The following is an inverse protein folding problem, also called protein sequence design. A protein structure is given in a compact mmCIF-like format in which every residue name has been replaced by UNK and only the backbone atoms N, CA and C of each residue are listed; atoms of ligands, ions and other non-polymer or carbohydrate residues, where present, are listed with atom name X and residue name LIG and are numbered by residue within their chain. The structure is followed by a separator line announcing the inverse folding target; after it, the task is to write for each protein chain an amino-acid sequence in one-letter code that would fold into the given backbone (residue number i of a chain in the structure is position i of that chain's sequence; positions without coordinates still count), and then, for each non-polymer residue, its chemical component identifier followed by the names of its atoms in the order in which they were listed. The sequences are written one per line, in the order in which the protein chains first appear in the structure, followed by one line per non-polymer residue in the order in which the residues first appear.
data_IF_089743909836
#
_entry.id   IF_089743909836
#
_cell.length_a   1.000
_cell.length_b   1.000
_cell.length_c   1.000
_cell.angle_alpha   90.00
_cell.angle_beta   90.00
_cell.angle_gamma   90.00
#
_symmetry.space_group_name_H-M   'P 1'
#
loop_
_entity.id
_entity.type
_entity.pdbx_description
1 polymer ?
#
# COMPACT_ATOMS: atom_id res chain seq x y z
N UNK A 1 -26.71 47.94 -33.36
CA UNK A 1 -26.13 47.44 -33.60
C UNK A 1 -24.79 47.49 -33.32
N UNK A 2 -23.95 47.19 -31.95
CA UNK A 2 -23.44 45.99 -31.93
C UNK A 2 -22.96 45.51 -30.86
N UNK A 3 -23.33 44.10 -31.10
CA UNK A 3 -23.03 42.79 -30.05
C UNK A 3 -22.05 42.22 -30.47
N UNK A 4 -20.94 42.38 -30.21
CA UNK A 4 -20.03 41.71 -30.00
C UNK A 4 -18.68 41.83 -29.91
N UNK A 5 -18.17 41.74 -28.54
CA UNK A 5 -17.04 42.23 -28.41
C UNK A 5 -16.97 41.57 -26.33
N UNK A 6 -17.92 40.15 -25.80
CA UNK A 6 -17.80 39.97 -24.68
C UNK A 6 -17.71 38.23 -25.18
N UNK A 7 -17.62 37.50 -26.09
CA UNK A 7 -17.58 36.34 -26.19
C UNK A 7 -16.22 35.87 -26.52
N UNK A 8 -15.14 36.68 -26.51
CA UNK A 8 -13.70 36.24 -26.81
C UNK A 8 -13.12 35.62 -25.55
N UNK A 9 -13.63 36.13 -24.27
CA UNK A 9 -13.11 36.08 -23.00
C UNK A 9 -13.30 34.56 -22.36
N UNK A 10 -14.76 33.97 -22.24
CA UNK A 10 -14.59 32.63 -22.27
C UNK A 10 -13.79 31.54 -22.83
N UNK A 11 -13.42 31.87 -24.16
CA UNK A 11 -12.95 30.38 -24.32
C UNK A 11 -11.10 30.22 -23.69
N UNK A 12 -10.84 31.13 -23.26
CA UNK A 12 -9.25 30.93 -22.79
C UNK A 12 -8.86 30.44 -21.44
N UNK A 13 -10.01 30.44 -20.64
CA UNK A 13 -10.19 29.35 -19.59
C UNK A 13 -10.17 28.15 -19.45
N UNK A 14 -10.85 27.21 -21.03
CA UNK A 14 -10.40 25.80 -21.02
C UNK A 14 -9.33 25.05 -21.11
N UNK A 15 -7.78 25.46 -21.10
CA UNK A 15 -7.12 25.14 -21.24
C UNK A 15 -5.73 25.06 -20.34
N UNK A 16 -6.44 24.42 -18.85
CA UNK A 16 -6.06 23.83 -17.75
C UNK A 16 -6.47 22.58 -17.07
N UNK A 17 -6.61 21.84 -18.31
CA UNK A 17 -7.44 20.33 -18.05
C UNK A 17 -6.25 19.96 -17.44
N UNK A 18 -5.74 19.80 -16.53
CA UNK A 18 -4.26 19.08 -16.15
C UNK A 18 -4.66 17.62 -15.62
N UNK A 19 -4.12 17.19 -16.81
CA UNK A 19 -4.18 15.55 -16.50
C UNK A 19 -3.51 15.05 -15.10
N UNK A 20 -4.70 14.60 -14.37
CA UNK A 20 -4.46 14.00 -13.30
C UNK A 20 -4.05 12.53 -13.76
N UNK A 21 -2.73 12.57 -13.69
CA UNK A 21 -2.34 10.79 -13.74
C UNK A 21 -2.80 10.42 -12.72
N UNK A 22 -3.89 9.22 -12.87
CA UNK A 22 -4.23 7.99 -11.89
C UNK A 22 -2.64 7.75 -11.15
N UNK A 23 -2.35 7.89 -9.62
CA UNK A 23 -1.20 7.61 -9.19
C UNK A 23 -1.36 6.08 -8.66
N UNK A 24 -0.53 5.50 -9.47
CA UNK A 24 -0.51 4.03 -9.25
C UNK A 24 -0.32 3.88 -7.47
N UNK A 25 -1.54 3.63 -6.95
CA UNK A 25 -1.19 2.79 -5.51
C UNK A 25 -1.47 1.31 -5.29
N UNK A 26 -0.49 0.69 -4.63
CA UNK A 26 -0.35 -0.62 -4.11
C UNK A 26 -0.13 -1.04 -2.99
N UNK A 27 -0.63 -1.72 -2.39
CA UNK A 27 -0.51 -2.40 -0.94
C UNK A 27 0.16 -3.55 -0.75
N UNK A 28 1.37 -3.28 -0.30
CA UNK A 28 2.00 -4.35 -0.15
C UNK A 28 2.52 -4.91 1.32
N UNK A 29 2.52 -6.73 1.88
CA UNK A 29 2.82 -7.41 2.55
C UNK A 29 3.78 -8.18 2.55
N UNK A 30 4.65 -8.21 4.24
CA UNK A 30 5.44 -9.22 4.58
C UNK A 30 5.01 -10.17 4.64
N UNK A 31 6.07 -11.54 5.14
CA UNK A 31 5.51 -12.74 5.57
C UNK A 31 5.04 -12.48 6.90
N UNK A 32 3.85 -12.90 7.25
CA UNK A 32 3.67 -13.19 8.57
C UNK A 32 4.65 -13.99 10.08
N UNK A 33 4.80 -12.81 10.44
CA UNK A 33 6.40 -13.97 11.44
C UNK A 33 5.82 -13.45 13.17
N UNK A 34 6.05 -14.51 13.79
CA UNK A 34 6.18 -14.59 15.11
C UNK A 34 6.43 -12.89 15.80
N UNK A 35 5.99 -12.77 16.80
CA UNK A 35 6.09 -11.22 16.99
C UNK A 35 7.66 -11.16 18.07
N UNK A 36 7.90 -12.41 18.46
CA UNK A 36 9.03 -12.63 19.51
C UNK A 36 10.56 -12.54 18.64
N UNK A 37 10.27 -12.83 16.67
CA UNK A 37 11.29 -12.85 16.21
C UNK A 37 11.97 -11.75 15.70
N UNK A 38 13.28 -11.95 15.79
CA UNK A 38 14.45 -11.00 15.27
C UNK A 38 13.73 -10.33 14.06
N UNK A 39 13.25 -11.21 13.03
CA UNK A 39 12.88 -11.13 12.06
C UNK A 39 11.63 -10.22 11.94
N UNK A 40 11.22 -10.07 12.93
CA UNK A 40 9.55 -9.32 12.80
C UNK A 40 9.71 -7.81 12.83
N UNK A 41 11.17 -7.63 12.90
CA UNK A 41 11.47 -5.61 12.77
C UNK A 41 11.44 -5.59 11.43
N UNK A 42 11.32 -4.16 11.17
CA UNK A 42 11.59 -3.67 9.77
C UNK A 42 12.77 -3.70 9.26
N UNK A 43 13.58 -4.19 8.42
CA UNK A 43 14.72 -4.13 7.20
C UNK A 43 14.60 -3.61 6.50
N UNK A 44 15.77 -3.59 5.23
CA UNK A 44 15.79 -3.66 4.10
C UNK A 44 16.00 -4.60 3.08
N UNK A 45 15.91 -5.88 3.95
CA UNK A 45 16.01 -6.94 3.47
C UNK A 45 14.65 -7.54 3.91
N UNK A 46 13.09 -6.62 4.50
CA UNK A 46 12.25 -7.18 4.35
C UNK A 46 11.51 -7.69 3.02
N UNK A 47 11.28 -8.60 2.59
CA UNK A 47 10.60 -9.00 1.32
C UNK A 47 9.26 -8.71 1.56
N UNK A 48 8.62 -7.81 -0.10
CA UNK A 48 7.26 -7.69 0.43
C UNK A 48 6.58 -7.99 -1.10
N UNK A 49 5.29 -8.42 -1.12
CA UNK A 49 4.95 -8.63 -2.38
C UNK A 49 2.99 -8.13 -2.07
N UNK A 50 2.93 -7.44 -3.51
CA UNK A 50 1.87 -6.72 -4.04
C UNK A 50 0.93 -7.41 -4.17
N UNK A 51 -0.25 -6.91 -4.29
CA UNK A 51 -1.67 -7.79 -5.12
C UNK A 51 -1.17 -7.97 -6.28
N UNK A 52 -0.33 -7.17 -6.95
CA UNK A 52 0.21 -7.39 -8.29
C UNK A 52 1.59 -8.09 -8.49
N UNK A 53 1.81 -8.34 -10.08
CA UNK A 53 3.31 -8.78 -9.94
C UNK A 53 4.18 -8.03 -9.22
N UNK A 54 4.05 -7.19 -8.74
CA UNK A 54 5.14 -5.94 -8.02
C UNK A 54 5.54 -7.02 -6.13
N UNK A 55 6.87 -7.40 -6.22
CA UNK A 55 7.82 -7.76 -5.28
C UNK A 55 9.20 -7.54 -5.22
N UNK A 56 9.31 -7.03 -4.05
CA UNK A 56 10.64 -6.33 -3.56
C UNK A 56 11.06 -6.18 -2.34
N UNK A 57 11.99 -5.70 -1.89
CA UNK A 57 12.57 -5.12 -0.52
C UNK A 57 12.26 -3.10 -1.15
N UNK A 58 12.53 -2.58 0.25
CA UNK A 58 12.15 -1.24 0.29
C UNK A 58 13.26 -0.83 -0.68
N UNK A 59 14.47 -1.06 -0.66
CA UNK A 59 15.24 -0.49 -1.84
C UNK A 59 15.13 -0.47 -2.90
N UNK A 60 14.50 -2.29 -3.27
CA UNK A 60 14.66 -2.63 -4.89
C UNK A 60 13.01 -1.73 -5.50
N UNK A 61 12.16 -1.16 -4.64
CA UNK A 61 11.27 -0.84 -5.14
C UNK A 61 11.49 0.81 -5.24
N UNK A 62 12.13 1.32 -4.16
CA UNK A 62 12.55 2.52 -4.93
C UNK A 62 13.33 2.72 -5.71
N UNK A 63 14.23 1.45 -5.87
CA UNK A 63 15.18 1.77 -7.23
C UNK A 63 14.17 1.47 -8.49
N UNK A 64 13.41 1.05 -8.52
CA UNK A 64 11.97 0.82 -9.51
C UNK A 64 11.27 2.19 -10.07
N UNK A 65 11.24 3.08 -9.08
CA UNK A 65 10.76 4.20 -9.12
C UNK A 65 9.44 3.97 -8.12
N UNK A 66 9.38 3.21 -7.55
CA UNK A 66 8.07 3.22 -6.39
C UNK A 66 8.24 3.96 -5.61
N UNK A 67 7.38 4.98 -4.19
CA UNK A 67 7.61 5.94 -3.47
C UNK A 67 6.90 5.20 -2.16
N UNK A 68 7.59 4.44 -1.08
CA UNK A 68 7.32 4.24 0.01
C UNK A 68 6.51 5.53 0.85
N UNK A 69 4.68 5.08 0.77
CA UNK A 69 4.17 6.64 1.51
C UNK A 69 3.52 6.03 3.00
N UNK A 70 3.24 4.67 3.27
CA UNK A 70 2.71 4.63 4.55
C UNK A 70 3.93 3.15 4.72
N UNK A 71 4.09 2.82 6.08
CA UNK A 71 4.68 1.76 6.43
C UNK A 71 4.09 1.43 7.77
N UNK A 72 3.50 0.03 8.45
CA UNK A 72 2.10 0.11 9.39
C UNK A 72 2.58 -1.53 9.71
N UNK A 73 2.78 -1.95 11.20
CA UNK A 73 2.37 -3.31 11.59
C UNK A 73 1.23 -3.56 11.47
N UNK A 74 1.12 -4.54 11.51
CA UNK A 74 -0.40 -5.26 11.66
C UNK A 74 0.22 -7.13 11.96
N UNK A 75 -1.08 -7.00 13.00
CA UNK A 75 -1.48 -8.15 13.48
C UNK A 75 -2.10 -9.07 12.54
N UNK A 76 -1.24 -10.36 12.32
CA UNK A 76 -1.91 -11.37 11.66
C UNK A 76 -3.42 -12.19 12.42
N UNK A 77 -4.66 -11.87 12.16
CA UNK A 77 -5.65 -12.07 13.20
C UNK A 77 -6.58 -13.12 11.97
N UNK A 78 -5.47 -14.01 11.09
CA UNK A 78 -6.18 -14.76 10.56
C UNK A 78 -6.62 -16.31 11.35
N UNK A 79 -5.74 -16.48 12.17
CA UNK A 79 -5.42 -17.62 13.19
C UNK A 79 -6.77 -17.36 13.39
N UNK A 80 -7.43 -16.43 14.45
CA UNK A 80 -8.35 -16.06 14.79
C UNK A 80 -9.95 -15.95 13.85
N UNK A 81 -9.99 -15.67 12.64
CA UNK A 81 -11.10 -16.07 11.90
C UNK A 81 -11.17 -17.47 11.35
N UNK A 82 -10.28 -18.52 11.78
CA UNK A 82 -10.61 -19.90 11.83
C UNK A 82 -10.46 -20.75 12.91
N UNK A 83 -11.04 -20.06 13.86
CA UNK A 83 -11.67 -20.41 15.49
C UNK A 83 -12.53 -20.74 15.24
N UNK A 84 -13.18 -22.30 15.91
CA UNK A 84 -14.71 -22.19 15.98
C UNK A 84 -15.03 -22.17 17.52
N UNK A 85 -16.31 -20.90 17.18
CA UNK A 85 -16.34 -20.48 18.70
C UNK A 85 -16.52 -22.14 19.93
N UNK A 86 -15.40 -21.12 20.98
CA UNK A 86 -15.42 -22.28 22.25
C UNK A 86 -14.23 -22.94 22.01
N UNK A 87 -13.53 -23.12 20.94
CA UNK A 87 -11.94 -23.90 20.86
C UNK A 87 -10.90 -23.13 20.23
N UNK A 88 -10.02 -22.89 21.56
CA UNK A 88 -8.12 -23.05 21.03
C UNK A 88 -7.26 -23.09 19.81
N UNK A 89 -7.28 -22.11 19.11
CA UNK A 89 -6.21 -22.62 17.89
C UNK A 89 -5.59 -23.81 18.02
N UNK A 90 -4.87 -24.68 17.38
CA UNK A 90 -4.06 -26.04 17.47
C UNK A 90 -2.64 -24.94 18.13
N UNK A 91 -2.43 -24.43 17.14
CA UNK A 91 -1.29 -23.36 17.66
C UNK A 91 -1.11 -21.71 17.88
N UNK A 92 -0.77 -21.87 19.41
CA UNK A 92 -1.32 -20.71 20.09
C UNK A 92 -0.12 -19.20 19.67
N UNK A 93 0.73 -19.60 19.10
CA UNK A 93 2.12 -18.63 18.94
C UNK A 93 1.09 -17.94 17.26
N UNK A 94 0.39 -18.54 16.29
CA UNK A 94 -0.23 -17.87 15.03
C UNK A 94 -1.50 -16.68 15.06
N UNK A 95 -1.42 -16.83 16.91
CA UNK A 95 -2.35 -15.31 17.20
C UNK A 95 -1.45 -14.38 17.46
N UNK A 96 -0.13 -14.57 17.44
CA UNK A 96 1.01 -13.18 18.17
C UNK A 96 1.50 -13.26 17.07
N UNK A 97 1.38 -13.49 15.88
CA UNK A 97 2.33 -13.18 14.21
C UNK A 97 1.70 -11.77 13.80
N UNK A 98 3.04 -11.06 13.51
CA UNK A 98 3.02 -9.80 12.86
C UNK A 98 3.13 -9.94 11.52
N UNK A 99 2.63 -8.87 10.69
CA UNK A 99 3.65 -8.57 9.24
C UNK A 99 3.69 -7.08 9.20
N UNK A 100 4.35 -6.53 8.66
CA UNK A 100 4.21 -5.53 7.99
C UNK A 100 3.68 -5.18 6.63
N UNK A 101 2.95 -3.68 6.57
CA UNK A 101 2.62 -3.81 5.44
C UNK A 101 2.85 -2.43 4.91
N UNK A 102 3.09 -1.91 3.85
CA UNK A 102 3.71 -0.95 3.13
C UNK A 102 2.79 -0.41 2.16
N UNK A 103 2.68 0.76 1.83
CA UNK A 103 1.46 1.55 0.37
C UNK A 103 2.84 2.13 -0.57
N UNK A 104 2.80 1.36 -1.30
CA UNK A 104 3.52 2.49 -2.34
C UNK A 104 2.75 2.70 -3.98
N UNK A 105 3.51 3.78 -4.20
CA UNK A 105 2.61 4.81 -4.86
C UNK A 105 3.75 5.35 -6.47
N UNK A 106 3.38 5.54 -7.81
CA UNK A 106 3.96 5.91 -8.51
C UNK A 106 3.18 6.87 -9.91
#
# INVERSE_FOLDING_TARGET
MPALKFTASLLALSLFSTAVLADEAHVCRSASLPQSSSAATLSDNTQFTCSSDISGTVPVLSKAGWKVTHVLEQSDMSALSSMKSGKMPPNPEDLTKTYWMIIIQK
#
